data_IF_325040911720
#
_entry.id   IF_325040911720
#
_cell.length_a   1.000
_cell.length_b   1.000
_cell.length_c   1.000
_cell.angle_alpha   90.00
_cell.angle_beta   90.00
_cell.angle_gamma   90.00
#
_symmetry.space_group_name_H-M   'P 1'
#
loop_
_entity.id
_entity.type
_entity.pdbx_description
1 polymer ?
#
# COMPACT_ATOMS: atom_id res chain seq x y z
N UNK A 1 -0.17 1.74 -15.13
CA UNK A 1 -0.12 2.84 -14.95
C UNK A 1 -0.04 3.15 -13.08
N UNK A 2 -1.24 3.28 -12.44
CA UNK A 2 -1.47 3.44 -10.91
C UNK A 2 -0.28 2.83 -10.17
N UNK A 3 0.21 1.12 -10.22
CA UNK A 3 1.48 1.32 -9.30
C UNK A 3 2.74 1.93 -9.56
N UNK A 4 2.77 2.31 -11.16
CA UNK A 4 3.85 3.07 -11.30
C UNK A 4 3.54 4.66 -10.63
N UNK A 5 3.15 4.70 -10.86
CA UNK A 5 2.46 6.29 -10.37
C UNK A 5 2.89 6.26 -8.96
N UNK A 6 2.29 5.28 -8.17
CA UNK A 6 2.48 5.58 -6.63
C UNK A 6 4.25 5.10 -6.62
N UNK A 7 5.14 4.44 -6.79
CA UNK A 7 5.86 4.34 -6.57
C UNK A 7 6.80 5.60 -6.85
N UNK A 8 6.87 6.42 -8.53
CA UNK A 8 7.24 7.48 -8.44
C UNK A 8 6.99 8.77 -7.24
N UNK A 9 5.87 8.43 -6.95
CA UNK A 9 5.51 9.04 -5.87
C UNK A 9 5.98 9.35 -4.35
N UNK A 10 6.45 7.53 -4.05
CA UNK A 10 7.54 7.19 -3.59
C UNK A 10 8.92 7.49 -3.49
N UNK A 11 9.01 8.46 -4.48
CA UNK A 11 10.62 8.39 -4.86
C UNK A 11 11.47 7.52 -5.57
N UNK A 12 10.47 6.79 -6.08
CA UNK A 12 10.83 5.86 -7.02
C UNK A 12 11.37 6.19 -8.68
N UNK A 13 12.58 6.56 -8.98
CA UNK A 13 12.59 6.97 -10.43
C UNK A 13 12.47 5.97 -11.41
N UNK A 14 11.36 5.62 -12.05
CA UNK A 14 10.64 4.65 -12.88
C UNK A 14 10.38 5.04 -14.97
N UNK A 15 10.94 4.88 -15.59
CA UNK A 15 11.51 5.14 -17.16
C UNK A 15 10.27 4.50 -17.81
N UNK A 16 9.06 4.92 -18.21
CA UNK A 16 8.25 3.71 -18.89
C UNK A 16 8.37 4.42 -21.08
N UNK A 17 9.26 3.44 -21.43
CA UNK A 17 9.36 3.31 -22.73
C UNK A 17 8.06 2.66 -23.39
N UNK A 18 8.37 2.05 -24.80
CA UNK A 18 7.27 1.93 -25.54
C UNK A 18 7.10 0.42 -25.04
N UNK A 19 7.83 -0.16 -25.15
CA UNK A 19 7.90 -1.68 -25.11
C UNK A 19 8.27 -2.40 -23.80
N UNK A 20 9.40 -1.42 -23.18
CA UNK A 20 10.07 -2.03 -21.31
C UNK A 20 9.82 -0.78 -20.52
N UNK A 21 9.85 -0.80 -19.17
CA UNK A 21 9.59 -0.21 -18.20
C UNK A 21 11.32 -0.80 -17.23
N UNK A 22 11.97 0.28 -17.50
CA UNK A 22 13.09 0.76 -16.05
C UNK A 22 12.74 1.34 -15.19
N UNK A 23 12.94 0.08 -13.87
CA UNK A 23 12.63 0.56 -12.53
C UNK A 23 14.41 0.65 -11.90
N UNK A 24 14.65 1.87 -11.00
CA UNK A 24 15.86 2.15 -10.28
C UNK A 24 15.53 1.85 -8.89
N UNK A 25 16.20 0.51 -9.18
CA UNK A 25 16.02 0.49 -7.06
C UNK A 25 17.30 1.38 -6.45
N UNK A 26 16.61 1.37 -5.54
CA UNK A 26 17.14 2.26 -4.35
C UNK A 26 17.49 1.82 -3.04
N UNK A 27 16.85 0.77 -3.03
CA UNK A 27 17.30 0.21 -1.57
C UNK A 27 15.44 0.48 -0.86
N UNK A 28 14.73 0.03 0.29
CA UNK A 28 13.66 0.19 0.80
C UNK A 28 13.98 1.81 1.57
N UNK A 29 15.32 1.68 2.13
CA UNK A 29 15.75 3.07 2.41
C UNK A 29 15.22 4.70 1.56
N UNK A 30 14.97 4.05 0.12
CA UNK A 30 15.21 4.71 -0.77
C UNK A 30 13.75 5.62 -1.24
N UNK A 31 12.55 4.72 -0.58
CA UNK A 31 11.63 5.21 -0.25
C UNK A 31 11.26 6.25 0.56
N UNK A 32 10.34 7.01 -0.04
CA UNK A 32 10.21 8.36 0.32
C UNK A 32 8.59 8.51 0.92
N UNK A 33 8.19 9.41 1.76
CA UNK A 33 6.80 10.28 2.22
C UNK A 33 6.27 10.50 0.84
N UNK A 34 5.25 10.21 0.26
CA UNK A 34 4.39 11.20 -0.71
C UNK A 34 3.53 11.83 -0.44
N UNK A 35 4.10 13.46 -0.89
CA UNK A 35 3.13 14.71 -0.53
C UNK A 35 1.78 14.47 -1.17
N UNK A 36 1.27 13.31 -1.41
CA UNK A 36 0.04 13.33 -2.30
C UNK A 36 -0.58 11.86 -1.89
N UNK A 37 -1.79 11.57 -2.02
CA UNK A 37 -2.70 10.50 -1.46
C UNK A 37 -1.98 9.35 -3.04
N UNK A 38 -1.66 8.16 -2.48
CA UNK A 38 -1.39 7.25 -3.21
C UNK A 38 -2.59 6.45 -4.18
N UNK A 39 -2.87 7.05 -5.63
CA UNK A 39 -4.38 6.48 -6.07
C UNK A 39 -3.90 4.91 -6.70
N UNK A 40 -4.35 4.20 -6.19
CA UNK A 40 -4.11 2.23 -7.08
C UNK A 40 -5.43 2.60 -8.10
N UNK A 41 -6.00 3.55 -8.44
CA UNK A 41 -7.45 3.05 -9.29
C UNK A 41 -7.66 2.15 -8.95
N UNK A 42 -8.06 1.15 -9.97
CA UNK A 42 -8.91 -0.15 -10.19
C UNK A 42 -8.38 -1.40 -9.73
N UNK A 43 -6.86 -1.04 -9.24
CA UNK A 43 -6.00 -2.51 -8.93
C UNK A 43 -5.89 -2.79 -7.80
N UNK A 44 -6.84 -3.77 -7.25
CA UNK A 44 -6.68 -3.97 -5.84
C UNK A 44 -5.78 -4.90 -5.27
N UNK A 45 -4.72 -5.51 -6.31
CA UNK A 45 -3.43 -5.83 -6.48
C UNK A 45 -2.51 -4.81 -5.93
N UNK A 46 -2.63 -3.78 -6.12
CA UNK A 46 -1.89 -2.80 -6.03
C UNK A 46 -1.97 -2.21 -4.73
N UNK A 47 -3.34 -2.02 -4.72
CA UNK A 47 -3.88 -1.32 -3.21
C UNK A 47 -3.16 -2.69 -1.48
N UNK A 48 -3.05 -3.94 -1.79
CA UNK A 48 -3.40 -4.22 -0.82
C UNK A 48 -1.57 -4.42 -0.89
N UNK A 49 -0.55 -5.15 -2.08
CA UNK A 49 0.46 -5.32 -1.81
C UNK A 49 1.04 -4.12 -1.34
N UNK A 50 1.01 -2.50 -1.16
CA UNK A 50 1.52 -1.70 -1.33
C UNK A 50 1.33 -1.08 -0.02
N UNK A 51 -0.15 -1.53 0.42
CA UNK A 51 -0.10 -1.15 2.26
C UNK A 51 1.19 -1.86 3.43
N UNK A 52 1.52 -3.26 2.31
CA UNK A 52 2.11 -3.83 2.97
C UNK A 52 3.64 -3.35 3.03
N UNK A 53 4.16 -3.02 1.72
CA UNK A 53 5.32 -2.14 1.98
C UNK A 53 5.12 -1.29 2.82
N UNK A 54 4.24 0.00 2.74
CA UNK A 54 4.30 1.41 3.45
C UNK A 54 4.17 1.02 5.33
N UNK A 55 3.64 0.15 5.23
CA UNK A 55 3.52 -0.14 7.04
C UNK A 55 4.63 -0.18 7.58
N UNK A 56 5.92 -0.93 6.57
CA UNK A 56 7.40 -0.72 7.59
C UNK A 56 8.18 0.19 7.17
N UNK A 57 7.25 1.23 6.69
CA UNK A 57 8.46 2.87 6.04
C UNK A 57 7.83 4.30 7.51
N UNK A 58 8.55 4.28 7.66
CA UNK A 58 8.71 4.93 8.94
C UNK A 58 8.39 6.83 8.81
N UNK A 59 6.94 6.60 7.70
CA UNK A 59 6.25 7.64 7.57
C UNK A 59 4.92 7.47 7.05
N UNK A 60 3.96 8.52 6.87
CA UNK A 60 2.70 8.61 6.77
C UNK A 60 1.99 8.65 5.38
N UNK A 61 1.16 7.79 4.96
CA UNK A 61 0.75 7.25 3.40
C UNK A 61 -0.95 7.23 3.58
N UNK A 62 -1.55 7.91 2.71
CA UNK A 62 -2.73 7.69 2.47
C UNK A 62 -3.27 7.17 0.88
N UNK A 63 -3.65 5.74 1.17
CA UNK A 63 -4.14 5.02 0.01
C UNK A 63 -5.05 5.49 -0.46
N UNK A 64 -5.96 5.98 -1.90
CA UNK A 64 -6.93 5.80 -2.52
C UNK A 64 -7.21 5.04 -3.45
N UNK A 65 -8.44 4.38 -3.90
CA UNK A 65 -8.73 4.16 -5.47
C UNK A 65 -10.19 4.68 -6.12
N UNK A 66 -10.37 4.20 -7.14
CA UNK A 66 -11.67 4.20 -7.57
C UNK A 66 -12.85 3.75 -6.90
N UNK A 67 -14.07 3.87 -7.55
CA UNK A 67 -15.39 3.82 -6.85
C UNK A 67 -15.64 1.96 -6.45
N UNK A 68 -14.89 1.60 -7.58
CA UNK A 68 -14.54 0.03 -6.96
C UNK A 68 -14.23 -0.55 -6.07
N UNK A 69 -12.72 -0.05 -5.94
CA UNK A 69 -11.88 -0.43 -4.94
C UNK A 69 -11.98 0.23 -3.67
N UNK A 70 -12.80 1.51 -3.31
CA UNK A 70 -13.83 1.86 -2.73
C UNK A 70 -15.14 1.13 -1.73
N UNK A 71 -15.11 0.20 -2.29
CA UNK A 71 -16.53 -0.35 -1.78
C UNK A 71 -15.79 -2.28 -1.72
N UNK A 72 -14.24 -2.54 -2.01
CA UNK A 72 -13.65 -3.59 -1.68
C UNK A 72 -13.20 -3.90 -0.20
N UNK A 73 -13.47 -4.75 0.65
CA UNK A 73 -13.42 -5.04 1.94
C UNK A 73 -11.73 -4.97 2.05
N UNK A 74 -10.62 -4.55 2.61
CA UNK A 74 -9.07 -4.40 2.81
C UNK A 74 -8.80 -5.02 4.33
N UNK A 75 -10.02 -5.33 5.06
CA UNK A 75 -10.00 -6.15 6.30
C UNK A 75 -8.75 -7.24 6.54
N UNK A 76 -8.59 -8.11 5.34
CA UNK A 76 -7.76 -9.40 4.94
C UNK A 76 -6.00 -8.88 4.96
N UNK A 77 -6.12 -7.85 5.06
CA UNK A 77 -4.75 -6.95 4.82
C UNK A 77 -4.80 -6.09 6.20
N UNK A 78 -5.34 -5.23 6.23
CA UNK A 78 -5.27 -4.41 7.31
C UNK A 78 -5.45 -4.91 8.96
N UNK A 79 -5.98 -5.76 8.65
CA UNK A 79 -5.98 -6.64 9.94
C UNK A 79 -4.64 -7.29 10.28
N UNK A 80 -3.84 -8.18 10.08
CA UNK A 80 -2.88 -8.84 10.13
C UNK A 80 -1.85 -7.06 10.14
N UNK A 81 -1.85 -6.40 9.59
CA UNK A 81 -0.84 -5.30 9.39
C UNK A 81 -0.95 -4.65 11.05
N UNK A 82 -2.55 -4.35 11.43
CA UNK A 82 -2.64 -3.90 12.99
C UNK A 82 -1.98 -4.77 13.70
N UNK A 83 -2.42 -6.03 13.74
CA UNK A 83 -1.59 -7.17 14.55
C UNK A 83 0.08 -6.66 14.44
N UNK A 84 0.30 -6.61 13.56
CA UNK A 84 1.60 -6.40 13.51
C UNK A 84 2.47 -4.73 14.27
N UNK A 85 1.39 -4.21 14.59
CA UNK A 85 1.47 -2.70 14.84
C UNK A 85 1.44 -1.51 14.22
N UNK A 86 1.33 -1.75 12.54
CA UNK A 86 0.85 -0.46 12.15
C UNK A 86 -0.44 0.18 12.06
N UNK A 87 -0.69 1.64 12.32
CA UNK A 87 -1.70 2.33 12.40
C UNK A 87 -2.09 2.79 11.53
N UNK A 88 -3.46 2.09 11.33
CA UNK A 88 -3.97 2.19 10.48
C UNK A 88 -5.30 2.70 10.27
N UNK A 89 -5.93 3.66 10.01
CA UNK A 89 -7.41 4.15 9.69
C UNK A 89 -7.84 4.42 8.62
N UNK A 90 -9.54 4.03 8.81
CA UNK A 90 -9.96 4.28 7.86
C UNK A 90 -11.79 4.11 7.79
N UNK A 91 -12.61 4.03 6.54
CA UNK A 91 -14.28 3.63 7.04
C UNK A 91 -14.40 2.48 7.82
N UNK A 92 -14.89 2.00 8.42
CA UNK A 92 -15.23 0.62 8.89
C UNK A 92 -13.80 -0.04 9.19
N UNK A 93 -13.40 0.59 10.16
CA UNK A 93 -12.12 0.27 10.86
C UNK A 93 -11.14 -0.20 9.86
N UNK A 94 -11.06 0.46 8.92
CA UNK A 94 -10.19 0.48 7.77
C UNK A 94 -10.45 -0.91 7.05
N UNK A 95 -11.62 -0.94 6.80
CA UNK A 95 -12.18 -2.10 5.76
C UNK A 95 -11.70 -1.08 4.41
N UNK A 96 -12.20 -0.14 4.17
CA UNK A 96 -12.45 0.36 2.91
C UNK A 96 -11.70 1.54 2.78
N UNK A 97 -11.31 1.90 1.72
CA UNK A 97 -10.39 3.16 1.20
C UNK A 97 -11.50 4.51 1.60
N UNK A 98 -10.81 5.66 1.42
CA UNK A 98 -9.73 6.00 1.61
C UNK A 98 -9.04 5.63 3.42
N UNK A 99 -7.59 4.86 3.21
CA UNK A 99 -7.13 4.04 4.34
C UNK A 99 -5.79 4.96 4.63
N UNK A 100 -5.71 5.69 6.04
CA UNK A 100 -4.47 6.12 6.47
C UNK A 100 -3.70 5.13 6.68
N UNK A 101 -2.37 4.95 6.86
CA UNK A 101 -1.32 4.41 7.24
C UNK A 101 -0.14 5.58 8.08
N UNK A 102 0.11 5.09 9.29
CA UNK A 102 1.37 5.64 9.76
C UNK A 102 1.89 4.25 10.10
N UNK A 103 3.03 4.35 9.52
CA UNK A 103 3.88 3.28 9.15
C UNK A 103 5.45 3.61 9.98
N UNK A 104 6.10 2.34 10.37
CA UNK A 104 6.96 2.28 10.77
C UNK A 104 7.70 0.70 11.91
N UNK A 105 7.74 0.98 12.61
CA UNK A 105 8.52 -0.76 13.07
C UNK A 105 7.24 -1.88 13.01
N UNK A 106 7.36 -2.89 12.39
CA UNK A 106 6.32 -3.80 12.27
C UNK A 106 6.93 -5.03 13.39
N UNK A 107 6.11 -5.95 14.55
CA UNK A 107 6.43 -6.74 14.76
C UNK A 107 6.30 -8.09 13.99
N UNK A 108 6.92 -9.13 14.33
CA UNK A 108 6.85 -10.42 13.78
C UNK A 108 5.56 -10.85 14.13
N UNK A 109 4.58 -11.88 13.06
CA UNK A 109 2.99 -12.49 13.78
C UNK A 109 3.38 -14.09 13.65
N UNK A 110 2.95 -14.52 13.54
CA UNK A 110 1.68 -15.99 13.39
C UNK A 110 0.84 -15.67 12.88
N UNK A 111 0.25 -15.56 11.84
CA UNK A 111 -0.97 -15.39 11.16
C UNK A 111 -1.71 -16.23 10.32
N UNK A 112 -2.67 -16.82 10.88
CA UNK A 112 -3.55 -17.87 9.89
C UNK A 112 -4.60 -17.29 8.93
N UNK A 113 -3.82 -17.54 7.21
CA UNK A 113 -5.25 -16.54 6.33
C UNK A 113 -6.51 -17.65 6.80
N UNK A 114 -7.51 -16.70 7.11
CA UNK A 114 -9.17 -17.06 7.38
C UNK A 114 -9.72 -17.34 5.64
N UNK A 115 -8.68 -16.72 4.40
CA UNK A 115 -9.39 -17.00 3.28
C UNK A 115 -8.27 -17.96 2.65
N UNK A 116 -9.37 -19.07 2.29
CA UNK A 116 -8.40 -20.62 1.52
C UNK A 116 -7.50 -19.84 0.31
N UNK A 117 -6.21 -19.67 0.21
CA UNK A 117 -6.01 -20.09 -0.98
C UNK A 117 -6.86 -20.01 -1.95
N UNK A 118 -6.63 -19.64 -3.08
CA UNK A 118 -6.85 -19.71 -4.70
C UNK A 118 -5.52 -20.39 -5.19
#
# INVERSE_FOLDING_TARGET
LSTIDCFRKLGVHIDVQKDEVLVYGNGIEGLKESESVLDVGNSGTTARLLMGIISGLPFHSVILGDESIGKRPMKRVTKPLKMMGAQIDGRADATYTPISIRGGKLNGITYESPVSSA
#
